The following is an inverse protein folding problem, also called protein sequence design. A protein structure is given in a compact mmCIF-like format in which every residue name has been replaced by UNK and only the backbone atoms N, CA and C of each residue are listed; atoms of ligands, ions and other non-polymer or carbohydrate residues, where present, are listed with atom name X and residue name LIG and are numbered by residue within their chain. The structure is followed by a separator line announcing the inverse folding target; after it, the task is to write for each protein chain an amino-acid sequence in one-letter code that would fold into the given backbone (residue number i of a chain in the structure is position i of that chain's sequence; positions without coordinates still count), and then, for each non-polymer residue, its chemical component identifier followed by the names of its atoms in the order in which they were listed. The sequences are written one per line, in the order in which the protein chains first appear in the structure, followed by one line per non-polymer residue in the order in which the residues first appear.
data_IF_007882840450
#
_entry.id   IF_007882840450
#
_cell.length_a   1.000
_cell.length_b   1.000
_cell.length_c   1.000
_cell.angle_alpha   90.00
_cell.angle_beta   90.00
_cell.angle_gamma   90.00
#
_symmetry.space_group_name_H-M   'P 1'
#
loop_
_entity.id
_entity.type
_entity.pdbx_description
1 polymer ?
#
# COMPACT_ATOMS: atom_id res chain seq x y z
N UNK A 1 4.23 -12.04 -24.24
CA UNK A 1 5.23 -11.36 -24.89
C UNK A 1 6.18 -11.31 -23.92
N UNK A 2 7.66 -11.42 -24.17
CA UNK A 2 8.62 -11.20 -24.06
C UNK A 2 9.70 -10.01 -23.47
N UNK A 3 9.45 -9.72 -21.92
CA UNK A 3 9.47 -8.64 -21.49
C UNK A 3 11.12 -7.99 -21.84
N UNK A 4 11.87 -7.02 -22.24
CA UNK A 4 13.09 -6.94 -21.82
C UNK A 4 13.51 -6.09 -20.78
N UNK A 5 13.74 -6.92 -19.65
CA UNK A 5 13.32 -6.28 -18.36
C UNK A 5 15.06 -5.65 -17.91
N UNK A 6 15.78 -5.49 -18.75
CA UNK A 6 17.12 -5.21 -17.85
C UNK A 6 16.84 -3.58 -18.73
N UNK A 7 16.46 -3.64 -20.40
CA UNK A 7 16.32 -2.02 -20.64
C UNK A 7 14.97 -0.82 -19.82
N UNK A 8 14.03 -2.63 -19.32
CA UNK A 8 12.65 -1.12 -18.99
C UNK A 8 13.38 -1.35 -16.78
N UNK A 9 14.11 -1.75 -17.00
CA UNK A 9 14.24 -1.54 -15.48
C UNK A 9 15.67 -0.29 -15.49
N UNK A 10 16.39 0.20 -16.31
CA UNK A 10 17.35 1.36 -16.89
C UNK A 10 16.48 2.47 -16.91
N UNK A 11 14.99 2.21 -18.05
CA UNK A 11 14.58 3.55 -18.13
C UNK A 11 13.87 3.92 -16.36
N UNK A 12 13.58 2.67 -15.79
CA UNK A 12 12.60 3.47 -14.50
C UNK A 12 13.76 3.91 -13.85
N UNK A 13 14.84 3.28 -13.44
CA UNK A 13 15.80 4.10 -13.00
C UNK A 13 16.32 5.71 -13.19
N UNK A 14 16.41 5.52 -14.79
CA UNK A 14 16.66 7.21 -15.24
C UNK A 14 15.25 7.97 -14.79
N UNK A 15 14.16 7.80 -14.56
CA UNK A 15 13.36 8.37 -14.41
C UNK A 15 13.26 8.69 -12.91
N UNK A 16 13.76 7.84 -11.66
CA UNK A 16 14.03 7.93 -10.48
C UNK A 16 15.50 8.98 -10.46
N UNK A 17 16.11 8.79 -11.60
CA UNK A 17 17.21 10.06 -11.56
C UNK A 17 16.68 11.17 -11.71
N UNK A 18 16.06 11.76 -12.58
CA UNK A 18 15.18 12.83 -12.52
C UNK A 18 14.33 13.57 -11.43
N UNK A 19 13.87 12.56 -10.18
CA UNK A 19 13.55 12.62 -9.06
C UNK A 19 14.20 13.88 -8.31
N UNK A 20 13.89 14.67 -8.19
CA UNK A 20 14.46 15.95 -6.86
C UNK A 20 14.71 14.89 -5.68
N UNK A 21 15.70 15.85 -4.77
CA UNK A 21 16.61 15.01 -4.14
C UNK A 21 15.61 15.56 -2.63
N UNK A 22 14.50 15.91 -2.53
CA UNK A 22 14.09 16.05 -1.29
C UNK A 22 12.95 15.10 -1.39
N UNK A 23 12.81 14.12 -2.53
CA UNK A 23 11.88 12.99 -2.66
C UNK A 23 12.52 11.60 -1.46
N UNK A 24 12.01 10.53 -1.17
CA UNK A 24 11.93 9.45 -0.81
C UNK A 24 12.13 8.55 -1.59
N UNK A 25 13.49 8.52 -1.98
CA UNK A 25 13.80 7.51 -3.28
C UNK A 25 13.69 5.88 -2.71
N UNK A 26 13.31 5.91 -1.50
CA UNK A 26 13.17 4.04 -1.00
C UNK A 26 11.90 3.70 -1.46
N UNK A 27 11.33 4.39 -1.08
CA UNK A 27 9.56 4.39 -1.65
C UNK A 27 9.46 3.83 -3.35
N UNK A 28 10.05 4.61 -3.97
CA UNK A 28 10.65 5.20 -5.85
C UNK A 28 10.93 3.31 -6.08
N UNK A 29 11.88 3.29 -5.60
CA UNK A 29 12.93 2.11 -5.61
C UNK A 29 12.16 0.87 -5.12
N UNK A 30 11.06 1.04 -4.23
CA UNK A 30 10.49 -0.11 -3.79
C UNK A 30 9.37 -0.57 -5.28
N UNK A 31 8.70 0.72 -5.65
CA UNK A 31 7.84 0.69 -6.90
C UNK A 31 8.36 0.25 -8.00
N UNK A 32 9.46 0.57 -8.44
CA UNK A 32 10.73 -0.23 -9.77
C UNK A 32 10.60 -1.86 -9.35
N UNK A 33 10.78 -1.75 -8.25
CA UNK A 33 10.96 -3.58 -7.87
C UNK A 33 9.33 -4.19 -8.17
N UNK A 34 8.76 -3.62 -7.54
CA UNK A 34 7.50 -4.00 -7.55
C UNK A 34 6.91 -3.91 -9.13
N UNK A 35 7.14 -3.11 -10.18
CA UNK A 35 6.73 -2.97 -11.31
C UNK A 35 7.21 -4.37 -11.89
N UNK A 36 8.39 -4.14 -11.59
CA UNK A 36 9.37 -5.62 -12.28
C UNK A 36 9.00 -6.77 -12.17
N UNK A 37 9.10 -7.01 -10.92
CA UNK A 37 8.31 -8.39 -10.26
C UNK A 37 6.91 -8.47 -10.96
N UNK A 38 6.60 -7.35 -11.04
CA UNK A 38 4.90 -7.80 -12.03
C UNK A 38 5.18 -7.92 -13.15
N UNK A 39 5.91 -7.59 -14.17
CA UNK A 39 5.97 -7.83 -15.25
C UNK A 39 6.91 -9.24 -15.52
N UNK A 40 7.78 -9.64 -14.04
CA UNK A 40 8.28 -11.38 -14.68
C UNK A 40 6.92 -12.43 -14.19
N UNK A 41 5.90 -11.88 -13.65
CA UNK A 41 5.29 -12.80 -13.09
C UNK A 41 4.95 -13.20 -11.66
N UNK A 42 5.74 -12.41 -11.44
CA UNK A 42 5.52 -12.32 -9.37
C UNK A 42 4.64 -12.00 -8.51
N UNK A 43 4.11 -10.84 -9.18
CA UNK A 43 3.27 -9.92 -8.73
C UNK A 43 2.10 -10.17 -9.64
N UNK A 44 0.58 -10.27 -9.33
CA UNK A 44 -0.37 -10.30 -10.58
C UNK A 44 -0.61 -8.54 -11.01
N UNK A 45 -0.66 -7.93 -9.80
CA UNK A 45 -0.81 -6.36 -10.36
C UNK A 45 0.30 -5.65 -9.15
N UNK A 46 0.37 -4.34 -10.42
CA UNK A 46 1.45 -3.47 -9.58
C UNK A 46 0.42 -2.05 -9.16
N UNK A 47 0.79 -1.53 -8.24
CA UNK A 47 -0.40 -0.64 -7.68
C UNK A 47 0.71 0.70 -7.18
N UNK A 48 -0.04 1.80 -8.34
CA UNK A 48 0.70 2.83 -8.42
C UNK A 48 0.33 4.13 -8.23
N UNK A 49 0.86 5.03 -8.00
CA UNK A 49 0.03 6.68 -7.15
C UNK A 49 -0.52 6.40 -6.16
N UNK A 50 -0.11 5.95 -5.29
CA UNK A 50 -0.82 6.27 -3.56
C UNK A 50 -0.60 7.55 -3.03
N UNK A 51 -0.55 8.51 -3.30
CA UNK A 51 -0.98 9.98 -2.34
C UNK A 51 0.94 10.32 -1.90
N UNK A 52 1.60 9.80 -1.96
CA UNK A 52 3.27 9.92 -1.87
C UNK A 52 4.16 10.20 -2.99
N UNK A 53 3.88 9.55 -3.91
CA UNK A 53 4.46 9.46 -5.56
C UNK A 53 3.73 10.94 -6.37
N UNK A 54 5.46 11.55 -6.19
CA UNK A 54 5.31 12.73 -7.71
C UNK A 54 4.26 13.09 -8.31
N UNK A 55 4.12 13.76 -8.79
CA UNK A 55 2.61 13.83 -9.81
C UNK A 55 3.23 13.18 -11.66
N UNK A 56 4.61 13.83 -11.83
CA UNK A 56 5.58 13.48 -12.97
C UNK A 56 5.83 11.77 -12.98
N UNK A 57 6.25 11.80 -11.79
CA UNK A 57 6.36 10.30 -11.32
C UNK A 57 5.46 9.16 -12.26
N UNK A 58 4.20 9.71 -11.67
CA UNK A 58 3.16 8.94 -11.88
C UNK A 58 2.89 8.73 -13.02
N UNK A 59 2.86 9.80 -14.25
CA UNK A 59 2.82 10.26 -15.72
C UNK A 59 3.61 9.47 -16.12
N UNK A 60 5.25 9.22 -16.12
CA UNK A 60 6.21 8.73 -16.48
C UNK A 60 6.02 7.08 -16.36
N UNK A 61 5.47 7.00 -15.51
CA UNK A 61 5.74 5.55 -15.43
C UNK A 61 4.24 5.28 -15.92
N UNK A 62 3.07 5.97 -15.64
CA UNK A 62 1.81 5.59 -16.67
C UNK A 62 2.27 5.03 -18.23
N UNK A 63 2.75 6.16 -18.77
CA UNK A 63 3.62 6.35 -20.18
C UNK A 63 4.45 5.04 -20.38
N UNK A 64 5.07 4.72 -19.60
CA UNK A 64 6.10 3.43 -19.86
C UNK A 64 4.73 2.43 -19.89
N UNK A 65 4.52 1.89 -18.65
CA UNK A 65 2.64 1.40 -19.28
C UNK A 65 2.36 1.26 -20.00
N UNK A 66 1.97 2.02 -20.90
CA UNK A 66 1.38 1.81 -22.05
C UNK A 66 1.88 1.66 -23.03
N UNK A 67 3.32 2.30 -23.13
CA UNK A 67 4.58 1.83 -24.31
C UNK A 67 4.65 0.44 -23.97
N UNK A 68 4.24 -0.59 -23.17
CA UNK A 68 4.45 -1.52 -22.77
C UNK A 68 3.13 -2.70 -23.10
N UNK A 69 2.06 -1.89 -23.80
CA UNK A 69 1.04 -2.38 -24.17
C UNK A 69 0.11 -3.38 -22.85
N UNK A 70 0.36 -2.48 -21.39
CA UNK A 70 -0.13 -2.98 -20.29
C UNK A 70 -1.46 -2.10 -19.70
N UNK A 71 -2.40 -3.21 -19.38
CA UNK A 71 -3.47 -2.87 -18.80
C UNK A 71 -3.36 -2.17 -17.58
N UNK A 72 -3.98 -0.66 -17.90
CA UNK A 72 -4.19 -0.05 -16.60
C UNK A 72 -5.51 0.53 -16.72
N UNK A 73 -5.65 0.23 -15.30
CA UNK A 73 -6.99 1.00 -14.57
C UNK A 73 -7.20 1.59 -13.58
N UNK A 74 -7.29 2.85 -13.18
CA UNK A 74 -7.70 3.51 -12.50
C UNK A 74 -8.75 2.93 -11.62
N UNK A 75 -9.04 3.51 -10.63
CA UNK A 75 -9.84 3.24 -9.17
C UNK A 75 -9.88 3.40 -8.20
N UNK A 76 -10.40 3.42 -7.27
CA UNK A 76 -10.31 3.46 -5.66
C UNK A 76 -9.30 3.25 -5.23
N UNK A 77 -8.29 3.85 -3.99
CA UNK A 77 -8.09 3.14 -2.94
C UNK A 77 -8.44 1.65 -2.03
N UNK A 78 -7.85 0.47 -2.66
CA UNK A 78 -8.33 -0.58 -1.75
C UNK A 78 -8.11 -0.31 -0.67
N UNK A 79 -9.17 -1.01 0.19
CA UNK A 79 -9.64 -0.76 2.12
C UNK A 79 -10.19 -2.17 2.58
N UNK A 80 -9.13 -3.07 3.18
CA UNK A 80 -9.56 -4.48 3.45
C UNK A 80 -9.80 -4.07 5.66
N UNK A 81 -9.58 -2.76 5.75
CA UNK A 81 -9.56 -2.72 7.34
C UNK A 81 -11.06 -3.26 8.02
N UNK A 82 -10.76 -4.24 8.88
CA UNK A 82 -12.19 -4.71 9.92
C UNK A 82 -12.47 -3.87 10.52
N UNK A 83 -13.21 -3.32 9.90
CA UNK A 83 -13.90 -1.65 10.99
C UNK A 83 -15.24 -2.52 11.60
N UNK A 84 -15.50 -3.78 11.57
CA UNK A 84 -16.40 -4.31 12.87
C UNK A 84 -16.65 -3.92 14.48
N UNK A 85 -15.31 -3.53 15.26
CA UNK A 85 -15.42 -3.02 16.18
C UNK A 85 -15.49 -1.57 16.61
N UNK A 86 -15.56 -0.98 15.32
CA UNK A 86 -15.96 0.79 16.02
C UNK A 86 -17.47 1.26 15.12
N UNK A 87 -17.43 2.30 15.69
CA UNK A 87 -18.63 3.17 15.34
C UNK A 87 -19.06 3.44 13.85
N UNK A 88 -19.91 3.25 13.76
CA UNK A 88 -21.02 3.59 12.20
C UNK A 88 -20.50 4.67 11.55
N UNK A 89 -20.57 5.34 12.35
CA UNK A 89 -20.58 6.76 11.66
C UNK A 89 -18.77 7.43 11.56
N UNK A 90 -17.64 6.80 12.16
CA UNK A 90 -16.42 6.82 11.86
C UNK A 90 -15.57 5.59 10.75
N UNK A 91 -16.73 4.53 10.61
CA UNK A 91 -16.22 3.82 9.24
C UNK A 91 -16.67 4.64 7.99
N UNK A 92 -17.70 5.15 8.16
CA UNK A 92 -18.16 6.04 7.07
C UNK A 92 -17.48 6.98 6.93
N UNK A 93 -16.83 7.65 8.21
CA UNK A 93 -16.08 8.83 7.84
C UNK A 93 -14.64 8.43 7.18
N UNK A 94 -14.07 7.39 7.97
CA UNK A 94 -12.87 6.97 7.11
C UNK A 94 -12.67 6.62 5.59
N UNK A 95 -13.97 6.04 5.77
CA UNK A 95 -14.31 5.84 3.99
C UNK A 95 -14.51 7.17 3.12
N UNK A 96 -15.13 8.01 3.58
CA UNK A 96 -15.27 9.00 2.81
C UNK A 96 -13.84 10.00 2.55
N UNK A 97 -12.80 9.83 3.89
CA UNK A 97 -11.46 10.26 3.50
C UNK A 97 -10.75 10.01 2.37
N UNK A 98 -10.85 8.33 1.89
CA UNK A 98 -10.11 7.72 1.08
C UNK A 98 -10.85 8.21 -0.24
N UNK A 99 -12.15 8.41 -0.15
CA UNK A 99 -13.06 8.47 -1.32
C UNK A 99 -12.25 9.66 -2.54
N UNK A 100 -11.81 10.57 -2.12
CA UNK A 100 -10.76 11.76 -3.45
C UNK A 100 -9.98 11.08 -4.09
N UNK A 101 -9.23 10.00 -3.26
CA UNK A 101 -7.96 9.73 -3.98
C UNK A 101 -8.00 8.35 -4.98
N UNK A 102 -7.01 8.60 -5.93
CA UNK A 102 -7.17 7.45 -7.02
C UNK A 102 -5.22 6.84 -6.90
N UNK A 103 -5.56 5.70 -7.56
CA UNK A 103 -4.84 4.70 -7.77
C UNK A 103 -4.44 4.10 -9.27
N UNK A 104 -3.51 3.69 -9.30
CA UNK A 104 -3.32 3.06 -11.18
C UNK A 104 -3.05 1.58 -10.90
N UNK A 105 -4.01 0.58 -11.07
CA UNK A 105 -3.75 -1.01 -10.94
C UNK A 105 -3.15 -1.36 -12.73
N UNK A 106 -2.03 -1.69 -12.81
CA UNK A 106 -1.30 -2.15 -13.71
C UNK A 106 -0.94 -3.54 -14.28
N UNK A 107 -1.59 -4.30 -14.82
CA UNK A 107 -1.93 -5.47 -15.23
C UNK A 107 -1.57 -6.18 -16.43
N UNK A 108 -0.92 -7.08 -16.80
CA UNK A 108 -0.50 -7.96 -18.00
C UNK A 108 -1.46 -9.05 -18.28
N UNK A 109 -2.83 -9.23 -17.73
CA UNK A 109 -3.44 -10.63 -18.10
C UNK A 109 -4.94 -9.85 -17.80
N UNK A 110 -5.80 -10.70 -18.59
CA UNK A 110 -7.18 -10.55 -18.55
C UNK A 110 -7.86 -11.01 -17.02
N UNK A 111 -7.46 -12.15 -16.89
CA UNK A 111 -8.48 -12.32 -15.22
C UNK A 111 -7.67 -11.68 -14.45
N UNK A 112 -6.67 -10.91 -14.42
CA UNK A 112 -6.53 -9.95 -13.12
C UNK A 112 -7.03 -8.84 -13.64
N UNK A 113 -6.96 -8.21 -14.59
CA UNK A 113 -8.26 -7.16 -14.98
C UNK A 113 -9.32 -7.48 -14.82
N UNK A 114 -9.78 -8.12 -14.51
CA UNK A 114 -11.60 -8.75 -14.37
C UNK A 114 -11.70 -8.60 -12.59
N UNK A 115 -10.44 -8.96 -11.68
CA UNK A 115 -10.11 -9.55 -10.37
C UNK A 115 -10.28 -7.46 -10.10
N UNK A 116 -9.26 -7.01 -10.75
CA UNK A 116 -9.37 -5.53 -10.07
C UNK A 116 -10.59 -4.80 -10.77
N UNK A 117 -10.99 -4.97 -11.71
CA UNK A 117 -12.65 -4.19 -12.00
C UNK A 117 -13.71 -4.84 -10.58
N UNK A 118 -13.96 -5.66 -10.69
CA UNK A 118 -14.19 -6.46 -9.55
C UNK A 118 -14.21 -5.94 -8.12
N UNK A 119 -13.29 -5.49 -7.89
CA UNK A 119 -12.84 -4.60 -6.34
C UNK A 119 -13.16 -3.56 -6.73
N UNK A 120 -12.89 -2.85 -8.10
CA UNK A 120 -13.40 -1.41 -8.33
C UNK A 120 -14.44 -1.18 -8.05
N UNK A 121 -15.29 -1.82 -8.65
CA UNK A 121 -16.91 -1.50 -8.64
C UNK A 121 -17.72 -2.37 -7.11
N UNK A 122 -17.00 -2.68 -6.30
CA UNK A 122 -17.31 -2.76 -5.19
C UNK A 122 -16.57 -1.46 -4.31
N UNK A 123 -16.04 -0.28 -4.69
CA UNK A 123 -15.59 0.56 -4.62
C UNK A 123 -14.47 0.45 -3.18
N UNK A 124 -13.51 -0.37 -4.21
CA UNK A 124 -12.08 -0.73 -3.28
C UNK A 124 -12.24 -1.65 -2.10
N UNK A 125 -13.44 -2.03 -1.72
CA UNK A 125 -13.66 -2.84 -0.54
C UNK A 125 -12.90 -4.63 -1.36
N UNK A 126 -12.52 -5.00 -0.52
CA UNK A 126 -11.93 -6.65 -0.57
C UNK A 126 -11.46 -7.24 1.20
N UNK A 127 -11.56 -7.96 0.79
CA UNK A 127 -10.73 -9.06 1.99
C UNK A 127 -9.20 -9.36 1.98
N UNK A 128 -8.68 -9.77 2.78
CA UNK A 128 -7.40 -9.28 3.53
C UNK A 128 -6.31 -10.56 2.53
N UNK A 129 -7.17 -11.92 2.63
CA UNK A 129 -6.62 -12.92 1.68
C UNK A 129 -6.70 -12.10 -0.23
N UNK A 130 -7.70 -11.69 -0.66
CA UNK A 130 -7.99 -10.93 -1.76
C UNK A 130 -6.77 -10.10 -2.28
N UNK A 131 -6.72 -8.89 -1.28
CA UNK A 131 -5.91 -8.18 -1.38
C UNK A 131 -4.25 -8.64 -1.37
N UNK A 132 -3.72 -9.87 -0.84
CA UNK A 132 -2.27 -10.70 -0.48
C UNK A 132 -2.01 -10.93 -1.86
N UNK A 133 -3.65 -11.86 -2.25
CA UNK A 133 -3.31 -12.43 -3.57
C UNK A 133 -2.93 -11.80 -4.79
N UNK A 134 -3.57 -10.76 -4.98
CA UNK A 134 -3.66 -9.34 -6.13
C UNK A 134 -2.56 -8.53 -6.17
N UNK A 135 -2.05 -8.39 -5.04
CA UNK A 135 -0.52 -7.51 -4.35
C UNK A 135 0.66 -8.58 -4.72
N UNK A 136 0.46 -9.65 -4.83
CA UNK A 136 1.89 -10.50 -4.36
C UNK A 136 2.25 -10.77 -2.72
N UNK A 137 1.22 -10.30 -1.68
CA UNK A 137 1.56 -9.77 -0.84
C UNK A 137 1.96 -10.72 0.28
N UNK A 138 2.65 -11.44 1.55
CA UNK A 138 2.49 -12.32 2.45
C UNK A 138 1.11 -11.53 2.93
N UNK A 139 0.23 -12.81 2.77
CA UNK A 139 -1.38 -12.28 4.14
C UNK A 139 -0.68 -11.97 5.05
N UNK A 140 -0.26 -12.41 5.71
CA UNK A 140 0.28 -12.15 7.36
C UNK A 140 0.63 -10.76 7.37
N UNK A 141 1.57 -10.37 6.25
CA UNK A 141 1.66 -8.97 6.27
C UNK A 141 0.72 -8.31 5.79
N UNK A 142 0.28 -8.33 5.05
CA UNK A 142 -1.44 -7.75 5.00
C UNK A 142 -2.23 -7.14 6.18
N UNK A 143 -2.63 -8.58 6.64
CA UNK A 143 -2.98 -8.94 7.59
C UNK A 143 -2.42 -7.52 9.19
N UNK A 144 -1.27 -7.28 8.87
CA UNK A 144 -0.66 -6.95 10.35
C UNK A 144 -0.62 -5.41 9.61
N UNK A 145 -0.51 -4.86 8.28
CA UNK A 145 -0.84 -3.99 8.21
C UNK A 145 -2.16 -3.02 8.61
N UNK A 146 -2.92 -4.08 8.39
CA UNK A 146 -4.89 -3.60 8.85
C UNK A 146 -4.80 -3.35 10.24
N UNK A 147 -3.83 -4.72 11.17
CA UNK A 147 -4.38 -4.77 11.88
C UNK A 147 -3.25 -3.15 12.88
N UNK A 148 -2.27 -2.30 12.26
CA UNK A 148 -1.68 -1.48 12.58
C UNK A 148 -2.62 -0.15 12.14
N UNK A 149 -3.44 -0.27 11.11
CA UNK A 149 -4.50 0.44 10.55
C UNK A 149 -5.78 0.90 12.18
N UNK A 150 -5.86 -0.46 12.12
CA UNK A 150 -6.95 -0.47 13.41
C UNK A 150 -6.52 0.00 14.79
N UNK A 151 -5.44 0.12 15.00
CA UNK A 151 -4.45 0.65 16.25
C UNK A 151 -4.71 1.60 16.06
N UNK A 152 -4.49 2.42 14.99
CA UNK A 152 -3.95 3.71 14.42
C UNK A 152 -6.13 4.29 14.84
N UNK A 153 -6.69 3.71 14.68
CA UNK A 153 -8.33 3.89 14.45
C UNK A 153 -8.56 3.82 15.95
N UNK A 154 -8.37 2.96 16.88
CA UNK A 154 -8.50 2.97 18.66
C UNK A 154 -7.86 3.76 18.98
N UNK A 155 -6.90 4.57 18.94
CA UNK A 155 -6.27 5.34 19.18
C UNK A 155 -6.53 6.77 18.91
N UNK A 156 -7.25 7.19 17.67
CA UNK A 156 -7.48 8.17 17.68
C UNK A 156 -9.29 8.38 17.83
N UNK A 157 -10.42 7.50 18.01
CA UNK A 157 -10.93 7.18 19.18
C UNK A 157 -11.33 7.45 20.64
N UNK A 158 -10.08 7.19 20.74
CA UNK A 158 -9.84 6.83 22.44
C UNK A 158 -9.92 8.39 23.03
N UNK A 159 -8.44 9.06 22.17
CA UNK A 159 -8.81 10.22 21.76
C UNK A 159 -10.10 11.28 22.59
N UNK A 160 -10.78 10.85 21.08
CA UNK A 160 -12.17 11.79 20.74
C UNK A 160 -12.81 11.64 22.00
N UNK A 161 -12.96 10.00 22.40
CA UNK A 161 -14.17 9.68 23.78
C UNK A 161 -13.18 10.72 25.16
N UNK A 162 -12.20 11.01 25.19
CA UNK A 162 -11.45 11.45 26.22
C UNK A 162 -11.75 13.07 26.26
N UNK A 163 -11.69 13.65 25.49
CA UNK A 163 -11.98 14.93 25.22
C UNK A 163 -13.28 15.36 25.08
N UNK A 164 -14.31 14.32 24.88
CA UNK A 164 -15.58 14.85 24.53
C UNK A 164 -16.69 14.08 25.72
N UNK A 165 -15.75 13.36 26.63
CA UNK A 165 -16.37 12.88 27.68
C UNK A 165 -17.61 11.08 27.14
N UNK A 166 -16.97 10.84 26.05
CA UNK A 166 -18.20 10.21 25.32
C UNK A 166 -18.92 10.73 24.52
N UNK A 167 -19.28 11.95 23.91
CA UNK A 167 -20.49 12.49 23.67
C UNK A 167 -19.94 12.05 22.32
N UNK A 168 -20.96 11.61 21.86
CA UNK A 168 -20.47 11.05 19.96
C UNK A 168 -20.91 11.93 19.20
N UNK A 169 -21.96 12.87 19.71
CA UNK A 169 -22.52 14.12 18.46
C UNK A 169 -21.25 14.95 18.53
N UNK A 170 -20.68 15.31 19.67
CA UNK A 170 -19.22 16.27 20.10
C UNK A 170 -17.97 15.43 19.41
N UNK A 171 -17.75 14.31 19.07
CA UNK A 171 -16.56 13.60 18.66
C UNK A 171 -16.60 13.47 17.17
N UNK A 172 -17.84 13.43 16.39
CA UNK A 172 -18.47 13.66 15.31
C UNK A 172 -17.79 15.02 14.69
N UNK A 173 -18.28 16.39 15.40
CA UNK A 173 -18.12 17.40 15.32
C UNK A 173 -16.16 17.40 15.13
N UNK A 174 -15.51 17.13 16.30
CA UNK A 174 -14.46 17.34 16.06
C UNK A 174 -13.83 16.42 15.71
N UNK A 175 -14.17 15.37 14.75
CA UNK A 175 -13.67 14.47 13.70
C UNK A 175 -13.52 15.82 12.18
N UNK A 176 -14.96 15.88 11.86
CA UNK A 176 -14.72 17.33 10.54
C UNK A 176 -14.61 18.36 10.91
N UNK A 177 -14.32 18.60 12.10
CA UNK A 177 -13.86 20.21 12.18
C UNK A 177 -12.09 19.87 12.41
N UNK A 178 -11.78 18.98 11.83
CA UNK A 178 -10.14 19.00 11.70
C UNK A 178 -9.39 19.10 12.88
N UNK A 179 -10.00 18.61 14.21
CA UNK A 179 -9.21 18.42 15.46
C UNK A 179 -7.98 17.66 16.09
N UNK A 180 -6.82 18.69 16.63
CA UNK A 180 -5.39 18.16 16.51
C UNK A 180 -5.82 17.38 17.48
N UNK A 181 -5.68 15.45 17.17
CA UNK A 181 -5.66 14.80 18.26
C UNK A 181 -3.86 14.33 18.93
N UNK A 182 -4.03 14.70 19.53
CA UNK A 182 -2.21 14.39 20.36
C UNK A 182 -2.78 13.24 21.54
N UNK A 183 -1.77 12.26 21.40
CA UNK A 183 -2.22 11.13 22.73
C UNK A 183 -1.92 11.68 23.82
N UNK A 184 -2.51 11.41 24.88
CA UNK A 184 -1.45 12.05 25.97
C UNK A 184 -2.02 10.67 27.50
N UNK A 185 -2.89 9.41 27.17
CA UNK A 185 -2.85 8.62 27.67
C UNK A 185 -1.94 7.20 27.45
N UNK A 186 -1.46 6.42 28.35
CA UNK A 186 -0.76 5.05 28.08
C UNK A 186 -1.27 4.14 27.35
N UNK A 187 -2.68 4.32 27.16
CA UNK A 187 -3.56 3.74 26.04
C UNK A 187 -3.23 4.08 24.64
N UNK A 188 -3.40 5.24 24.62
CA UNK A 188 -2.93 6.36 23.89
C UNK A 188 -2.05 5.98 22.97
N UNK A 189 -0.89 6.09 23.69
CA UNK A 189 0.35 6.07 23.00
C UNK A 189 0.78 4.83 22.79
N UNK A 190 0.50 3.74 23.51
CA UNK A 190 0.91 2.17 23.32
C UNK A 190 -0.08 2.14 21.66
N UNK A 191 -1.16 2.45 21.58
CA UNK A 191 -2.23 2.98 20.41
C UNK A 191 -1.27 3.08 18.86
N UNK A 192 -0.66 4.04 18.99
CA UNK A 192 -0.01 4.84 18.08
C UNK A 192 1.47 4.26 18.08
N UNK A 193 2.56 4.06 19.00
CA UNK A 193 3.40 2.72 19.04
C UNK A 193 3.30 1.87 17.97
N UNK A 194 2.00 1.12 18.14
CA UNK A 194 1.77 -0.41 17.47
C UNK A 194 1.36 0.37 16.08
N UNK A 195 0.77 1.12 15.99
CA UNK A 195 0.18 1.79 14.24
C UNK A 195 1.26 1.66 13.85
N UNK A 196 2.62 2.82 14.51
CA UNK A 196 3.95 2.73 13.44
C UNK A 196 4.88 2.10 13.51
N UNK A 197 4.78 1.15 14.61
CA UNK A 197 5.74 -0.64 13.91
C UNK A 197 5.85 -0.53 12.73
N UNK A 198 6.58 0.01 12.03
CA UNK A 198 6.65 -0.42 10.36
C UNK A 198 8.02 -1.00 9.90
N UNK A 199 8.15 -2.32 9.26
CA UNK A 199 9.19 -2.79 9.37
C UNK A 199 9.12 -2.93 7.53
N UNK A 200 10.12 -2.53 7.11
CA UNK A 200 9.91 -2.56 5.06
C UNK A 200 10.87 -3.58 5.41
N UNK A 201 10.82 -4.80 3.77
CA UNK A 201 11.66 -5.85 3.35
C UNK A 201 12.94 -4.36 2.48
N UNK A 202 13.74 -5.42 2.09
CA UNK A 202 14.62 -4.66 1.27
C UNK A 202 14.67 -4.51 0.07
N UNK A 203 13.66 -5.49 -0.58
CA UNK A 203 13.30 -5.29 -2.03
C UNK A 203 11.71 -4.90 -1.66
N UNK A 204 10.53 -4.44 -2.64
CA UNK A 204 9.52 -4.27 -2.73
C UNK A 204 8.73 -3.48 -2.06
N UNK A 205 7.23 -3.15 -1.69
CA UNK A 205 6.32 -2.22 -1.04
C UNK A 205 5.68 -2.89 0.35
N UNK A 206 5.87 -4.04 0.23
CA UNK A 206 5.36 -4.29 1.84
C UNK A 206 5.42 -4.31 2.80
N UNK A 207 4.55 -3.88 3.89
CA UNK A 207 5.26 -4.21 5.48
C UNK A 207 5.09 -5.20 5.80
N UNK A 208 6.43 -5.91 6.36
CA UNK A 208 6.84 -6.50 6.95
C UNK A 208 5.76 -7.03 8.85
N UNK A 209 4.97 -8.13 9.17
CA UNK A 209 4.78 -8.49 10.30
C UNK A 209 5.62 -8.76 11.15
N UNK A 210 5.69 -8.85 12.17
CA UNK A 210 6.31 -9.05 13.73
C UNK A 210 7.26 -10.60 13.33
N UNK A 211 6.62 -11.46 12.65
CA UNK A 211 7.02 -12.87 12.72
C UNK A 211 7.39 -12.82 11.22
N UNK A 212 7.29 -12.41 10.00
CA UNK A 212 8.28 -11.82 9.15
C UNK A 212 9.77 -11.35 9.69
N UNK A 213 9.73 -10.16 10.28
CA UNK A 213 10.74 -9.64 10.87
C UNK A 213 11.83 -10.65 11.84
N UNK A 214 11.45 -11.11 12.57
CA UNK A 214 11.87 -12.41 13.64
C UNK A 214 12.19 -13.51 13.15
N UNK A 215 11.95 -13.55 11.79
CA UNK A 215 12.20 -14.74 10.86
C UNK A 215 11.19 -16.05 11.29
N UNK A 216 10.44 -16.04 12.27
CA UNK A 216 9.57 -17.42 12.66
C UNK A 216 8.17 -17.56 11.58
N UNK A 217 8.44 -16.72 10.76
CA UNK A 217 7.24 -17.14 9.66
C UNK A 217 8.44 -16.28 7.95
N UNK A 218 8.62 -17.31 7.45
CA UNK A 218 9.36 -17.16 6.32
C UNK A 218 8.82 -16.52 4.90
N UNK A 219 7.43 -16.17 5.10
CA UNK A 219 6.70 -15.84 3.34
C UNK A 219 7.09 -14.37 3.28
N UNK A 220 7.45 -13.42 4.24
CA UNK A 220 8.07 -12.19 3.43
C UNK A 220 9.42 -12.75 2.78
N UNK A 221 10.95 -13.34 3.25
CA UNK A 221 11.80 -13.87 3.24
C UNK A 221 11.72 -14.66 1.84
N UNK A 222 10.89 -15.56 1.50
CA UNK A 222 10.75 -16.18 -0.04
C UNK A 222 10.40 -14.98 -0.57
N UNK A 223 9.52 -13.94 -0.32
CA UNK A 223 9.30 -13.29 -1.44
C UNK A 223 10.29 -12.29 -2.22
N UNK A 224 11.06 -12.12 -0.71
CA UNK A 224 12.41 -11.51 -0.83
C UNK A 224 13.03 -12.17 -1.98
N UNK A 225 13.42 -13.25 -1.95
CA UNK A 225 13.96 -14.48 -2.68
C UNK A 225 14.18 -14.07 -3.99
N UNK A 226 12.68 -14.37 -4.31
CA UNK A 226 12.16 -14.17 -5.72
C UNK A 226 12.35 -13.17 -6.04
N UNK A 227 12.30 -11.81 -5.55
CA UNK A 227 13.01 -10.71 -6.42
C UNK A 227 14.04 -10.70 -6.39
N UNK A 228 15.14 -11.07 -5.46
CA UNK A 228 16.66 -11.31 -5.60
C UNK A 228 16.65 -12.17 -7.00
N UNK A 229 16.02 -13.00 -6.86
CA UNK A 229 16.48 -14.08 -8.28
C UNK A 229 16.14 -13.45 -9.58
N UNK A 230 14.95 -12.69 -9.68
CA UNK A 230 14.46 -11.71 -10.70
C UNK A 230 15.72 -10.60 -11.47
N UNK A 231 16.33 -10.60 -9.94
CA UNK A 231 17.23 -8.88 -9.95
C UNK A 231 18.72 -9.96 -11.04
N UNK A 232 19.16 -11.38 -10.18
CA UNK A 232 20.24 -12.20 -10.99
C UNK A 232 19.81 -12.76 -12.14
N UNK A 233 18.91 -12.72 -12.42
CA UNK A 233 18.48 -13.69 -13.72
C UNK A 233 18.56 -12.44 -15.06
N UNK A 234 18.16 -11.38 -14.40
CA UNK A 234 17.78 -10.00 -15.98
C UNK A 234 19.13 -9.83 -15.90
N UNK A 235 20.03 -9.72 -14.75
CA UNK A 235 21.00 -8.74 -14.84
C UNK A 235 21.20 -7.78 -14.23
N UNK A 236 20.11 -7.32 -13.29
CA UNK A 236 19.78 -5.99 -12.89
C UNK A 236 20.60 -5.60 -11.83
N UNK A 237 21.49 -4.11 -11.49
CA UNK A 237 21.50 -3.88 -10.53
C UNK A 237 20.91 -3.57 -9.20
N UNK A 238 21.42 -3.67 -8.33
CA UNK A 238 20.09 -3.03 -7.10
C UNK A 238 20.64 -2.00 -6.59
N UNK A 239 19.93 -1.27 -7.05
CA UNK A 239 19.69 0.22 -7.20
C UNK A 239 20.22 0.86 -6.00
#
# INVERSE_FOLDING_TARGET
MSYDLSEISHQLFELLKRQGADIDRSELIAEIHDFLAMLYGIKPVFLHGRGLAPENWIEEVLNLARDLELEIIEGPFWDATPYGEFPNWYHEHCRAELKPYRAWYICQDAETVDAVQSVNSANGRLSIPKEAKLLGYPECCVNAHYARASHYHRGTLSILKRLTKGNEKQMQDLVRGGAHLAPETEKEIKHFDAAFEIHEPELGSWNMCASCVRSTNQASATLVQQYLNLIEECGLKLG
#
